data_IF_429990214981
#
_entry.id   IF_429990214981
#
_cell.length_a   1.000
_cell.length_b   1.000
_cell.length_c   1.000
_cell.angle_alpha   90.00
_cell.angle_beta   90.00
_cell.angle_gamma   90.00
#
_symmetry.space_group_name_H-M   'P 1'
#
loop_
_entity.id
_entity.type
_entity.pdbx_description
1 polymer ?
#
# COMPACT_ATOMS: atom_id res chain seq x y z
N UNK A 1 28.37 -7.02 -3.14
CA UNK A 1 27.01 -6.05 -4.08
C UNK A 1 25.78 -6.45 -2.79
N UNK A 2 25.47 -5.76 -2.13
CA UNK A 2 24.39 -6.05 -1.72
C UNK A 2 23.22 -5.69 -2.20
N UNK A 3 22.48 -6.82 -2.76
CA UNK A 3 21.69 -6.02 -3.80
C UNK A 3 20.61 -6.01 -2.75
N UNK A 4 20.46 -4.72 -2.54
CA UNK A 4 18.58 -4.33 -2.34
C UNK A 4 17.41 -5.17 -2.22
N UNK A 5 17.25 -5.89 -0.95
CA UNK A 5 16.03 -6.85 -1.60
C UNK A 5 15.10 -5.50 -1.76
N UNK A 6 14.56 -5.90 -3.54
CA UNK A 6 13.25 -5.18 -3.36
C UNK A 6 11.72 -6.25 -3.11
N UNK A 7 11.58 -5.56 -2.05
CA UNK A 7 9.97 -6.05 -1.36
C UNK A 7 9.01 -5.40 -2.49
N UNK A 8 8.18 -6.14 -2.66
CA UNK A 8 7.15 -6.60 -3.56
C UNK A 8 5.91 -5.41 -3.29
N UNK A 9 5.34 -4.75 -4.10
CA UNK A 9 4.26 -3.96 -3.91
C UNK A 9 3.12 -4.26 -3.01
N UNK A 10 3.00 -6.05 -3.18
CA UNK A 10 2.21 -7.07 -2.36
C UNK A 10 2.12 -6.78 -0.79
N UNK A 11 3.36 -6.01 -0.30
CA UNK A 11 3.90 -6.15 0.93
C UNK A 11 3.70 -5.24 1.87
N UNK A 12 3.01 -3.91 1.32
CA UNK A 12 3.37 -2.80 1.30
C UNK A 12 1.78 -2.53 2.09
N UNK A 13 1.82 -1.47 3.20
CA UNK A 13 0.42 -1.27 3.45
C UNK A 13 0.37 0.33 3.71
N UNK A 14 -0.54 1.17 3.09
CA UNK A 14 -0.81 2.26 3.58
C UNK A 14 -1.22 2.90 4.69
N UNK A 15 -0.66 4.05 4.76
CA UNK A 15 -1.07 4.52 6.55
C UNK A 15 -0.79 6.10 5.95
N UNK A 16 -1.70 7.21 6.71
CA UNK A 16 -1.48 8.16 6.35
C UNK A 16 -1.22 9.04 7.99
N UNK A 17 -0.78 8.24 9.29
CA UNK A 17 -0.24 8.97 10.19
C UNK A 17 -1.12 9.27 10.94
N UNK A 18 -2.20 9.61 10.57
CA UNK A 18 -3.58 10.75 11.33
C UNK A 18 -3.60 10.67 12.56
N UNK A 19 -3.44 11.40 13.38
CA UNK A 19 -3.67 12.79 13.01
C UNK A 19 -2.25 14.12 13.20
N UNK A 20 -1.16 12.77 12.88
CA UNK A 20 -0.13 13.84 12.78
C UNK A 20 0.43 14.17 11.35
N UNK A 21 -0.43 13.41 10.22
CA UNK A 21 -0.97 13.97 8.61
C UNK A 21 -2.31 13.94 8.04
N UNK A 22 -2.35 14.66 7.57
CA UNK A 22 -3.80 14.97 7.13
C UNK A 22 -3.96 13.87 5.93
N UNK A 23 -4.84 12.97 6.34
CA UNK A 23 -5.45 11.92 5.32
C UNK A 23 -5.45 12.73 3.91
N UNK A 24 -5.88 13.26 3.38
CA UNK A 24 -6.50 13.88 2.01
C UNK A 24 -4.99 14.21 1.23
N UNK A 25 -3.71 14.60 2.37
CA UNK A 25 -2.30 15.07 1.67
C UNK A 25 -2.01 14.02 1.67
N UNK A 26 -1.67 13.12 2.10
CA UNK A 26 -1.13 11.63 2.47
C UNK A 26 -1.87 10.80 1.29
N UNK A 27 -3.19 10.82 1.23
CA UNK A 27 -3.56 10.36 -0.18
C UNK A 27 -3.37 10.80 -1.21
N UNK A 28 -3.05 12.35 -1.83
CA UNK A 28 -2.98 12.66 -2.97
C UNK A 28 -0.86 12.83 -2.78
N UNK A 29 -0.49 12.75 -2.13
CA UNK A 29 0.91 12.15 -1.79
C UNK A 29 1.59 10.80 -2.71
N UNK A 30 0.56 10.06 -2.30
CA UNK A 30 1.10 8.74 -2.37
C UNK A 30 0.29 8.79 -4.47
N UNK A 31 -0.61 8.96 -4.32
CA UNK A 31 -1.02 9.14 -6.23
C UNK A 31 -0.12 9.85 -6.77
N UNK A 32 0.53 10.99 -6.54
CA UNK A 32 1.97 11.59 -7.35
C UNK A 32 2.90 10.89 -7.62
N UNK A 33 2.67 9.31 -6.64
CA UNK A 33 4.31 8.74 -7.08
C UNK A 33 3.90 7.74 -8.71
N UNK A 34 3.11 8.16 -8.92
CA UNK A 34 2.62 7.64 -10.55
C UNK A 34 2.84 5.79 -10.64
N UNK A 35 2.33 5.17 -9.56
CA UNK A 35 2.65 3.56 -9.43
C UNK A 35 1.26 3.21 -10.51
N UNK A 36 1.67 2.51 -11.38
CA UNK A 36 0.59 1.49 -12.13
C UNK A 36 -0.63 1.18 -11.08
N UNK A 37 -1.94 1.54 -12.00
CA UNK A 37 -3.43 1.74 -11.49
C UNK A 37 -3.67 0.37 -10.35
N UNK A 38 -2.62 -1.14 -10.60
CA UNK A 38 -3.27 -2.29 -9.81
C UNK A 38 -1.91 -2.03 -8.92
N UNK A 39 -1.23 -1.60 -9.09
CA UNK A 39 -0.17 -1.26 -7.89
C UNK A 39 -0.60 -0.36 -6.88
N UNK A 40 -1.11 0.50 -7.01
CA UNK A 40 -1.50 1.51 -6.21
C UNK A 40 -3.15 1.14 -5.39
N UNK A 41 -3.80 0.37 -6.37
CA UNK A 41 -4.90 -0.28 -5.54
C UNK A 41 -4.59 -1.21 -4.86
N UNK A 42 -3.44 -2.65 -4.81
CA UNK A 42 -2.48 -3.27 -3.82
C UNK A 42 -2.61 -2.42 -2.26
N UNK A 43 -1.48 -1.52 -2.94
CA UNK A 43 -0.94 -0.74 -1.58
C UNK A 43 -2.35 0.34 -0.95
N UNK A 44 -3.68 1.09 -1.33
CA UNK A 44 -4.28 1.50 -0.55
C UNK A 44 -5.37 0.43 -0.29
N UNK A 45 -5.52 -0.73 -0.49
CA UNK A 45 -6.58 -1.61 0.01
C UNK A 45 -6.63 -2.75 -0.05
N UNK A 46 -5.94 -3.48 -0.81
CA UNK A 46 -6.13 -4.98 -1.33
C UNK A 46 -5.41 -5.78 -0.35
N UNK A 47 -4.02 -5.06 -0.33
CA UNK A 47 -3.16 -5.86 0.39
C UNK A 47 -3.23 -5.96 2.17
N UNK A 48 -4.07 -4.61 2.69
CA UNK A 48 -4.66 -4.57 4.33
C UNK A 48 -5.40 -5.77 3.90
N UNK A 49 -6.79 -5.49 3.33
CA UNK A 49 -7.18 -7.04 3.27
C UNK A 49 -7.41 -8.26 3.49
N UNK A 50 -6.21 -7.93 2.61
CA UNK A 50 -5.16 -10.09 2.88
C UNK A 50 -4.54 -10.23 3.98
N UNK A 51 -4.10 -9.04 4.52
CA UNK A 51 -3.89 -9.05 5.51
C UNK A 51 -4.62 -9.40 6.60
N UNK A 52 -5.86 -8.51 6.96
CA UNK A 52 -6.67 -8.66 8.04
C UNK A 52 -7.51 -9.82 7.74
N UNK A 53 -8.00 -10.31 6.92
CA UNK A 53 -8.94 -11.44 6.54
C UNK A 53 -8.07 -12.72 5.62
N UNK A 54 -7.14 -13.24 5.81
CA UNK A 54 -6.35 -14.42 5.38
C UNK A 54 -7.28 -15.30 4.95
N UNK A 55 -8.42 -15.87 5.34
CA UNK A 55 -9.80 -16.89 5.34
C UNK A 55 -10.31 -16.72 3.69
N UNK A 56 -10.33 -15.03 3.69
CA UNK A 56 -11.45 -14.81 2.07
C UNK A 56 -9.92 -14.83 0.75
N UNK A 57 -8.60 -14.97 0.71
CA UNK A 57 -7.60 -14.41 0.17
C UNK A 57 -7.35 -15.93 -1.14
N UNK A 58 -8.49 -16.98 -0.81
CA UNK A 58 -7.94 -18.13 -1.10
C UNK A 58 -9.20 -18.31 -2.40
N UNK A 59 -10.32 -17.74 -2.37
CA UNK A 59 -11.16 -18.27 -3.68
C UNK A 59 -11.11 -17.48 -4.73
#
# INVERSE_FOLDING_TARGET
>A
MTGAKHHRTSRVLWGSDFPWQSQAEALEAIRHLGLPCGELDEVLGSNFLSAVQPELSAS
#
